data_IF_857480891540
#
_entry.id   IF_857480891540
#
_cell.length_a   1.000
_cell.length_b   1.000
_cell.length_c   1.000
_cell.angle_alpha   90.00
_cell.angle_beta   90.00
_cell.angle_gamma   90.00
#
_symmetry.space_group_name_H-M   'P 1'
#
loop_
_entity.id
_entity.type
_entity.pdbx_description
1 polymer ?
#
# COMPACT_ATOMS: atom_id res chain seq x y z
N UNK A 1 -19.02 -16.78 -1.44
CA UNK A 1 -17.79 -15.64 -0.75
C UNK A 1 -18.20 -14.55 -2.07
N UNK A 2 -17.85 -13.46 -1.54
CA UNK A 2 -18.08 -12.35 -2.30
C UNK A 2 -16.93 -11.68 -3.29
N UNK A 3 -17.21 -12.40 -4.04
CA UNK A 3 -15.92 -11.72 -5.18
C UNK A 3 -15.87 -10.62 -5.59
N UNK A 4 -14.75 -10.46 -5.20
CA UNK A 4 -14.23 -8.55 -5.17
C UNK A 4 -13.83 -8.49 -6.91
N UNK A 5 -14.37 -7.63 -7.35
CA UNK A 5 -14.09 -7.25 -8.71
C UNK A 5 -12.48 -6.12 -8.38
N UNK A 6 -11.70 -6.34 -9.22
CA UNK A 6 -10.06 -5.90 -8.99
C UNK A 6 -10.11 -5.07 -10.57
N UNK A 7 -11.15 -5.64 -11.62
CA UNK A 7 -10.99 -5.06 -12.89
C UNK A 7 -10.96 -3.46 -12.66
N UNK A 8 -11.53 -2.84 -11.80
CA UNK A 8 -11.73 -1.73 -12.03
C UNK A 8 -10.24 -0.65 -11.38
N UNK A 9 -9.23 -1.25 -10.94
CA UNK A 9 -8.35 -1.14 -10.62
C UNK A 9 -6.86 -1.69 -11.99
N UNK A 10 -7.75 -2.30 -12.90
CA UNK A 10 -6.64 -2.41 -14.30
C UNK A 10 -6.20 -3.83 -13.86
N UNK A 11 -6.40 -4.55 -12.47
CA UNK A 11 -6.41 -6.10 -12.93
C UNK A 11 -7.37 -7.15 -13.26
N UNK A 12 -6.37 -7.85 -14.17
CA UNK A 12 -7.49 -8.85 -14.71
C UNK A 12 -7.35 -10.20 -14.63
N UNK A 13 -7.56 -10.80 -14.79
CA UNK A 13 -7.47 -12.30 -14.73
C UNK A 13 -6.64 -12.88 -13.50
N UNK A 14 -7.34 -12.50 -11.97
CA UNK A 14 -6.54 -13.09 -11.07
C UNK A 14 -6.91 -14.48 -11.33
N UNK A 15 -5.98 -15.01 -10.66
CA UNK A 15 -6.12 -16.43 -10.64
C UNK A 15 -7.11 -17.22 -10.06
N UNK A 16 -6.68 -16.54 -8.25
CA UNK A 16 -7.48 -17.27 -7.46
C UNK A 16 -7.23 -15.37 -6.26
N UNK A 17 -8.15 -15.51 -5.48
CA UNK A 17 -8.21 -14.30 -4.55
C UNK A 17 -8.71 -14.77 -3.63
N UNK A 18 -7.82 -14.45 -2.12
CA UNK A 18 -7.43 -14.67 -0.73
C UNK A 18 -8.08 -13.51 -0.20
N UNK A 19 -9.57 -13.61 -0.21
CA UNK A 19 -9.87 -12.09 0.57
C UNK A 19 -9.80 -12.25 1.89
N UNK A 20 -9.57 -11.40 2.59
CA UNK A 20 -9.66 -11.42 3.94
C UNK A 20 -9.35 -12.62 4.81
N UNK A 21 -8.10 -13.23 4.40
CA UNK A 21 -7.31 -13.95 4.65
C UNK A 21 -7.03 -14.34 6.19
N UNK A 22 -7.64 -15.77 6.99
CA UNK A 22 -7.31 -15.73 8.39
C UNK A 22 -5.52 -15.78 8.78
N UNK A 23 -5.08 -15.81 10.06
CA UNK A 23 -4.13 -16.33 10.50
C UNK A 23 -3.17 -17.05 10.20
N UNK A 24 -4.71 -18.20 10.17
CA UNK A 24 -3.98 -19.57 10.27
C UNK A 24 -3.80 -19.85 8.33
N UNK A 25 -4.39 -19.17 7.73
CA UNK A 25 -4.42 -19.31 6.02
C UNK A 25 -3.07 -18.83 5.40
N UNK A 26 -2.64 -17.15 6.33
CA UNK A 26 -1.43 -16.74 6.22
C UNK A 26 -0.34 -17.47 6.94
N UNK A 27 -0.50 -18.27 7.93
CA UNK A 27 0.91 -18.98 8.61
C UNK A 27 1.01 -20.00 7.83
N UNK A 28 0.03 -20.91 6.85
CA UNK A 28 0.33 -21.99 6.35
C UNK A 28 0.78 -21.61 4.82
N UNK A 29 0.59 -20.04 3.78
CA UNK A 29 1.07 -19.57 3.21
C UNK A 29 2.47 -19.31 3.14
N UNK A 30 2.27 -18.53 4.70
CA UNK A 30 4.25 -17.93 4.22
C UNK A 30 4.97 -18.64 5.02
N UNK A 31 4.49 -20.37 5.20
CA UNK A 31 5.47 -21.77 5.83
C UNK A 31 5.25 -22.80 4.30
N UNK A 32 4.53 -21.95 3.14
CA UNK A 32 4.85 -23.31 1.90
C UNK A 32 6.21 -23.29 1.19
N UNK A 33 7.27 -24.44 1.47
CA UNK A 33 8.42 -24.21 1.38
C UNK A 33 9.00 -24.55 -0.12
N UNK A 34 7.90 -24.19 -1.34
CA UNK A 34 8.01 -23.15 -2.62
C UNK A 34 8.38 -22.13 -2.54
N UNK A 35 8.24 -21.35 -2.10
CA UNK A 35 8.42 -19.83 -1.62
C UNK A 35 9.94 -19.49 -1.48
N UNK A 36 10.34 -18.76 -2.67
CA UNK A 36 11.44 -17.68 -2.74
C UNK A 36 11.76 -16.78 -2.73
N UNK A 37 13.18 -16.33 -2.86
CA UNK A 37 13.38 -14.68 -2.08
C UNK A 37 13.03 -14.16 -1.31
N UNK A 38 12.67 -13.23 -0.93
CA UNK A 38 11.75 -12.26 -0.48
C UNK A 38 9.88 -12.65 -0.15
N UNK A 39 9.50 -13.79 -0.38
CA UNK A 39 8.34 -13.87 -0.11
C UNK A 39 8.56 -15.01 0.93
N UNK A 40 9.70 -15.97 0.97
CA UNK A 40 10.33 -17.30 1.91
C UNK A 40 9.82 -16.66 3.27
N UNK A 41 8.64 -17.00 4.13
CA UNK A 41 8.99 -17.27 5.80
C UNK A 41 10.09 -17.89 6.24
N UNK A 42 10.08 -17.90 7.60
CA UNK A 42 10.50 -19.05 8.23
C UNK A 42 10.11 -18.51 9.85
N UNK A 43 9.69 -19.84 10.01
CA UNK A 43 9.55 -20.09 11.40
C UNK A 43 10.41 -20.27 12.23
N UNK A 44 10.20 -19.22 13.35
CA UNK A 44 11.31 -19.09 14.89
C UNK A 44 10.92 -20.23 15.82
N UNK A 45 12.30 -19.92 16.55
CA UNK A 45 11.78 -21.16 17.90
C UNK A 45 10.55 -20.53 18.72
N UNK A 46 10.18 -19.00 18.40
CA UNK A 46 9.23 -18.24 19.14
C UNK A 46 7.86 -18.63 19.01
N UNK A 47 7.52 -19.27 17.92
CA UNK A 47 6.27 -19.32 16.99
C UNK A 47 5.93 -18.72 16.20
N UNK A 48 6.82 -17.24 15.75
CA UNK A 48 6.31 -16.23 14.84
C UNK A 48 6.99 -16.92 13.99
N UNK A 49 6.41 -16.67 12.38
CA UNK A 49 7.62 -15.96 11.34
C UNK A 49 7.82 -14.49 11.00
N UNK A 50 9.72 -15.12 10.84
CA UNK A 50 10.17 -14.15 10.33
C UNK A 50 10.41 -13.60 8.81
N UNK A 51 10.59 -12.84 7.85
CA UNK A 51 10.75 -12.59 6.72
C UNK A 51 11.94 -11.30 6.29
N UNK A 52 12.51 -11.79 5.02
CA UNK A 52 13.34 -10.95 4.92
C UNK A 52 12.74 -9.76 4.14
N UNK A 53 13.17 -8.84 3.71
CA UNK A 53 12.68 -7.56 3.10
C UNK A 53 13.90 -7.04 1.85
N UNK A 54 15.34 -7.63 2.24
CA UNK A 54 16.92 -7.22 1.32
C UNK A 54 17.09 -6.53 1.83
N UNK A 55 17.18 -5.64 0.52
CA UNK A 55 18.25 -3.91 0.82
C UNK A 55 17.13 -3.06 1.59
N UNK A 56 15.91 -3.49 1.49
CA UNK A 56 14.33 -2.30 2.17
C UNK A 56 14.24 -2.56 3.62
N UNK A 57 15.61 -2.23 4.29
CA UNK A 57 15.35 -2.55 5.80
C UNK A 57 14.75 -1.04 6.73
N UNK A 58 14.45 -0.34 5.84
CA UNK A 58 13.77 1.01 6.02
C UNK A 58 13.14 1.85 5.05
N UNK A 59 12.23 2.80 5.33
CA UNK A 59 11.33 3.85 4.01
C UNK A 59 12.82 4.07 3.25
N UNK A 60 11.73 4.30 1.92
CA UNK A 60 12.24 5.09 0.89
C UNK A 60 11.48 6.42 0.86
N UNK A 61 11.92 7.55 1.65
CA UNK A 61 11.79 8.97 1.81
C UNK A 61 11.83 9.50 0.15
N UNK A 62 12.84 9.50 -0.51
CA UNK A 62 13.43 9.81 -1.84
C UNK A 62 12.34 8.93 -2.82
N UNK A 63 11.91 8.05 -2.63
CA UNK A 63 11.17 7.48 -3.63
C UNK A 63 9.13 7.63 -3.27
N UNK A 64 8.93 8.47 -2.43
CA UNK A 64 7.92 8.85 -2.18
C UNK A 64 7.38 9.82 -3.22
N UNK A 65 5.93 9.95 -3.73
CA UNK A 65 5.63 10.80 -4.76
C UNK A 65 4.01 11.04 -4.50
N UNK A 66 3.66 12.23 -4.61
CA UNK A 66 2.18 12.51 -4.44
C UNK A 66 1.80 13.29 -6.29
N UNK A 67 0.62 13.08 -6.52
CA UNK A 67 -0.12 13.26 -8.41
C UNK A 67 -0.34 14.81 -7.87
N UNK A 68 0.54 15.56 -8.53
CA UNK A 68 0.33 16.92 -8.69
C UNK A 68 -1.01 17.31 -9.53
N UNK A 69 -2.33 17.62 -9.29
CA UNK A 69 -3.59 17.63 -9.39
C UNK A 69 -4.71 18.38 -8.55
N UNK A 70 -5.34 19.15 -9.58
CA UNK A 70 -6.10 20.67 -9.13
C UNK A 70 -6.61 20.46 -7.89
N UNK A 71 -7.74 19.41 -7.44
CA UNK A 71 -8.35 18.77 -5.79
C UNK A 71 -7.81 19.10 -4.80
N UNK A 72 -6.90 18.46 -4.98
CA UNK A 72 -5.48 18.58 -3.77
C UNK A 72 -4.51 19.18 -3.56
N UNK A 73 -4.00 20.03 -4.89
CA UNK A 73 -2.42 20.89 -5.22
C UNK A 73 -2.43 21.92 -3.90
N UNK A 74 -3.77 22.03 -3.32
CA UNK A 74 -3.44 24.00 -2.85
C UNK A 74 -2.98 23.12 -1.17
N UNK A 75 -3.56 22.18 -0.51
CA UNK A 75 -3.34 21.87 0.69
C UNK A 75 -2.50 20.50 1.02
N UNK A 76 -1.88 20.41 -0.16
CA UNK A 76 -0.22 19.35 -0.06
C UNK A 76 0.66 20.62 0.29
N UNK A 77 1.54 19.97 1.02
CA UNK A 77 2.98 20.60 1.24
C UNK A 77 3.94 19.99 0.82
N UNK A 78 4.30 20.86 -0.53
CA UNK A 78 5.10 20.14 -1.74
C UNK A 78 6.66 20.26 -1.32
N UNK A 79 7.17 19.42 -1.69
CA UNK A 79 8.73 19.03 -1.45
C UNK A 79 9.14 20.14 -2.73
N UNK A 80 10.26 21.07 -1.85
CA UNK A 80 10.81 22.31 -2.32
C UNK A 80 12.39 21.57 -2.64
N UNK A 81 12.45 21.59 -4.12
CA UNK A 81 13.99 21.49 -4.36
C UNK A 81 15.39 21.81 -3.82
N UNK A 82 16.13 21.87 -3.04
CA UNK A 82 17.46 22.39 -2.39
C UNK A 82 16.96 23.24 -1.01
N UNK A 83 16.49 23.20 -0.41
CA UNK A 83 15.67 23.93 1.02
C UNK A 83 16.49 22.61 1.73
N UNK A 84 17.15 22.93 2.89
CA UNK A 84 17.56 22.22 4.18
C UNK A 84 16.60 21.51 4.71
N UNK A 85 15.11 21.97 4.92
CA UNK A 85 14.20 21.57 5.03
C UNK A 85 12.95 21.57 4.80
N UNK A 86 12.46 20.96 3.84
CA UNK A 86 11.30 20.64 2.81
C UNK A 86 10.65 18.79 3.06
N UNK A 87 9.46 19.12 2.84
CA UNK A 87 8.30 17.77 2.72
C UNK A 87 9.36 16.69 1.82
N UNK A 88 8.83 15.05 2.11
CA UNK A 88 8.79 14.26 0.88
C UNK A 88 7.91 14.39 0.17
N UNK A 89 7.02 15.20 -0.25
CA UNK A 89 5.88 15.14 -0.80
C UNK A 89 6.87 15.87 -2.39
N UNK A 90 7.40 14.73 -3.23
CA UNK A 90 7.73 14.92 -4.48
C UNK A 90 6.57 15.36 -5.64
N UNK A 91 6.21 16.05 -6.39
CA UNK A 91 5.36 15.92 -7.14
C UNK A 91 5.68 15.20 -8.81
N UNK A 92 4.61 14.20 -8.88
CA UNK A 92 4.67 13.86 -9.87
C UNK A 92 3.38 14.34 -11.00
N UNK A 93 3.46 13.91 -12.51
CA UNK A 93 2.35 14.18 -13.38
C UNK A 93 1.10 13.55 -13.42
N UNK A 94 -0.16 13.45 -14.07
CA UNK A 94 -1.12 12.39 -14.11
C UNK A 94 -0.54 11.33 -14.71
N UNK A 95 0.42 11.75 -16.14
CA UNK A 95 0.72 10.64 -16.55
C UNK A 95 1.76 9.69 -16.39
N UNK A 96 2.64 10.39 -15.44
CA UNK A 96 3.69 9.14 -14.83
C UNK A 96 2.95 8.77 -14.08
N UNK A 97 1.51 8.98 -12.54
CA UNK A 97 0.75 8.53 -12.65
C UNK A 97 0.26 6.81 -12.84
N UNK A 98 -0.21 7.46 -14.34
CA UNK A 98 -1.03 6.67 -14.86
C UNK A 98 -0.02 5.08 -15.40
N UNK A 99 1.39 5.19 -15.70
CA UNK A 99 2.30 4.27 -16.00
C UNK A 99 3.07 3.84 -14.56
N UNK A 100 2.83 4.44 -13.75
CA UNK A 100 3.26 3.66 -12.27
C UNK A 100 1.87 2.75 -12.25
N UNK A 101 0.81 3.41 -11.97
CA UNK A 101 -0.51 2.32 -11.59
C UNK A 101 -0.89 1.09 -12.80
N UNK A 102 -0.28 1.75 -14.41
CA UNK A 102 -0.42 0.43 -15.11
C UNK A 102 0.64 -0.77 -14.60
N UNK A 103 2.07 -0.22 -14.39
CA UNK A 103 2.94 -1.87 -14.29
C UNK A 103 2.64 -1.89 -12.94
N UNK A 104 1.74 -1.73 -12.06
CA UNK A 104 1.36 -2.29 -10.56
C UNK A 104 0.34 -3.18 -10.79
N UNK A 105 -0.50 -2.67 -11.52
CA UNK A 105 -1.61 -3.67 -12.44
C UNK A 105 -1.06 -5.01 -12.87
N UNK A 106 -0.33 -4.54 -13.89
CA UNK A 106 0.25 -5.61 -14.71
C UNK A 106 0.67 -6.81 -13.83
N UNK A 107 1.46 -5.89 -13.10
CA UNK A 107 2.57 -7.27 -12.00
C UNK A 107 1.31 -8.18 -11.22
N UNK A 108 0.18 -7.73 -10.68
CA UNK A 108 -0.76 -8.32 -10.23
C UNK A 108 -1.86 -9.13 -10.94
N UNK A 109 -1.95 -8.47 -12.19
CA UNK A 109 -2.80 -9.14 -13.20
C UNK A 109 -1.97 -11.12 -13.58
N UNK A 110 -3.33 -12.15 -13.48
CA UNK A 110 -2.87 -13.24 -13.73
C UNK A 110 -1.80 -13.79 -12.56
N UNK A 111 -2.33 -13.17 -11.32
CA UNK A 111 -1.29 -13.95 -10.16
C UNK A 111 -2.63 -14.32 -9.09
N UNK A 112 -2.64 -15.53 -7.73
CA UNK A 112 -2.55 -15.41 -6.82
C UNK A 112 -2.48 -13.77 -6.39
N UNK A 113 -4.14 -13.77 -5.44
CA UNK A 113 -3.67 -12.47 -4.74
C UNK A 113 -4.55 -12.53 -3.64
N UNK A 114 -4.09 -12.07 -2.73
CA UNK A 114 -4.23 -11.81 -1.28
C UNK A 114 -5.11 -10.28 -1.25
N UNK A 115 -6.35 -10.37 -0.96
CA UNK A 115 -6.74 -8.72 -0.65
C UNK A 115 -7.59 -8.61 0.40
N UNK A 116 -7.12 -7.78 1.55
CA UNK A 116 -7.55 -7.32 2.93
C UNK A 116 -8.52 -5.96 3.09
N UNK A 117 -9.62 -5.82 3.29
CA UNK A 117 -10.19 -4.89 3.28
C UNK A 117 -10.03 -4.61 5.22
N UNK A 118 -9.49 -3.60 5.34
CA UNK A 118 -9.61 -2.99 7.05
C UNK A 118 -9.79 -1.62 6.96
N UNK A 119 -9.67 -0.91 8.66
CA UNK A 119 -9.85 -0.07 8.47
C UNK A 119 -8.79 1.15 8.84
N UNK A 120 -8.22 2.53 9.04
CA UNK A 120 -7.49 3.21 9.18
C UNK A 120 -8.17 3.90 10.77
N UNK A 121 -7.85 4.45 11.88
CA UNK A 121 -9.01 5.46 12.66
C UNK A 121 -9.78 4.23 12.88
N UNK A 122 -9.77 4.32 14.42
CA UNK A 122 -10.78 3.15 15.29
C UNK A 122 -12.23 4.23 15.53
N UNK A 123 -12.54 5.71 15.50
CA UNK A 123 -14.13 5.90 15.12
C UNK A 123 -14.60 5.72 14.13
N UNK A 124 -15.58 5.31 13.37
CA UNK A 124 -16.70 5.47 12.89
C UNK A 124 -16.64 6.60 11.87
N UNK A 125 -16.57 7.57 12.03
CA UNK A 125 -16.88 9.09 11.85
C UNK A 125 -15.97 9.66 11.40
N UNK A 126 -14.57 9.29 11.25
CA UNK A 126 -13.47 9.52 10.85
C UNK A 126 -12.52 8.54 10.38
N UNK A 127 -12.93 6.96 10.69
CA UNK A 127 -12.51 6.09 9.88
C UNK A 127 -12.09 6.78 8.32
N UNK A 128 -11.21 5.50 7.80
CA UNK A 128 -10.61 5.48 6.11
C UNK A 128 -10.83 3.42 6.22
N UNK A 129 -11.88 3.50 5.37
CA UNK A 129 -11.69 2.13 4.62
C UNK A 129 -11.11 1.78 3.59
N UNK A 130 -9.64 0.94 4.16
CA UNK A 130 -8.74 0.60 3.41
C UNK A 130 -8.73 -0.79 2.24
N UNK A 131 -8.77 -0.71 1.51
CA UNK A 131 -8.26 -1.92 0.84
C UNK A 131 -7.01 -2.15 -0.11
N UNK A 132 -6.27 -3.23 0.20
CA UNK A 132 -4.71 -3.60 0.30
C UNK A 132 -5.29 -4.89 -1.06
N UNK A 133 -4.18 -4.98 -1.96
CA UNK A 133 -4.11 -5.95 -3.25
C UNK A 133 -2.39 -5.94 -3.16
N UNK A 134 -2.10 -6.90 -3.01
CA UNK A 134 -0.76 -8.15 -2.94
C UNK A 134 -0.83 -9.36 -3.41
N UNK A 135 0.62 -9.55 -3.55
CA UNK A 135 0.54 -10.48 -4.70
C UNK A 135 1.81 -12.13 -3.41
N UNK A 136 1.79 -11.35 -2.54
CA UNK A 136 2.94 -12.01 -1.08
C UNK A 136 1.97 -11.92 0.19
N UNK A 137 1.87 -12.95 0.67
CA UNK A 137 0.88 -13.34 1.84
C UNK A 137 1.16 -12.89 3.07
N UNK A 138 2.74 -12.64 3.46
CA UNK A 138 2.92 -11.91 4.54
C UNK A 138 3.06 -10.62 4.50
N UNK A 139 2.74 -10.15 3.47
CA UNK A 139 2.34 -8.46 3.19
C UNK A 139 1.14 -8.42 3.55
N UNK A 140 0.18 -8.97 3.40
CA UNK A 140 -1.46 -9.16 3.70
C UNK A 140 -1.06 -9.21 5.26
N UNK A 141 -0.37 -10.72 5.86
CA UNK A 141 -0.47 -10.25 6.99
C UNK A 141 0.35 -9.48 7.52
N UNK A 142 0.87 -8.55 7.02
CA UNK A 142 1.18 -7.22 8.00
C UNK A 142 0.43 -6.03 7.90
N UNK A 143 -0.60 -5.87 6.73
CA UNK A 143 -1.61 -4.95 6.77
C UNK A 143 -2.79 -5.34 7.61
N UNK A 144 -3.08 -6.90 7.70
CA UNK A 144 -3.94 -7.43 9.19
C UNK A 144 -3.46 -7.31 10.48
N UNK A 145 -1.69 -7.56 10.41
CA UNK A 145 -2.09 -7.14 11.94
C UNK A 145 -1.61 -5.18 12.17
N UNK A 146 -1.20 -4.39 11.30
CA UNK A 146 -1.25 -3.16 11.51
C UNK A 146 -2.75 -2.32 11.57
N UNK A 147 -3.57 -2.63 10.43
CA UNK A 147 -4.83 -2.39 10.64
C UNK A 147 -5.80 -2.32 11.36
N UNK A 148 -7.04 -1.95 11.80
CA UNK A 148 -8.28 -2.40 12.82
C UNK A 148 -9.12 -3.68 11.42
N UNK A 149 -9.45 -4.46 12.10
CA UNK A 149 -10.60 -5.42 11.26
C UNK A 149 -11.09 -5.32 11.32
N UNK A 150 -11.94 -5.50 10.49
CA UNK A 150 -13.58 -5.05 10.10
C UNK A 150 -14.20 -6.52 10.93
N UNK A 151 -15.52 -6.50 11.24
CA UNK A 151 -16.06 -7.98 11.70
C UNK A 151 -16.53 -8.85 10.56
N UNK A 152 -16.92 -9.36 10.60
CA UNK A 152 -17.24 -10.24 8.86
C UNK A 152 -18.88 -9.22 8.46
N UNK A 153 -20.46 -8.86 9.61
CA UNK A 153 -21.16 -7.76 9.33
C UNK A 153 -20.28 -6.68 8.71
N UNK A 154 -19.58 -6.16 8.96
CA UNK A 154 -18.87 -4.87 8.56
C UNK A 154 -18.19 -5.27 6.61
N UNK A 155 -17.66 -6.60 6.82
CA UNK A 155 -16.94 -6.78 5.18
C UNK A 155 -18.14 -6.51 4.28
N UNK A 156 -19.22 -7.53 4.56
CA UNK A 156 -20.46 -7.41 3.71
C UNK A 156 -20.89 -6.07 3.35
N UNK A 157 -20.94 -4.81 3.72
CA UNK A 157 -21.14 -3.42 3.51
C UNK A 157 -19.96 -2.78 3.32
N UNK A 158 -18.67 -3.29 3.13
CA UNK A 158 -17.45 -3.31 3.26
C UNK A 158 -17.35 -2.18 1.77
N UNK A 159 -16.96 -0.87 1.67
CA UNK A 159 -16.61 -0.12 0.46
C UNK A 159 -15.38 0.67 0.79
N UNK A 160 -14.40 0.40 -0.12
CA UNK A 160 -12.97 0.88 0.23
C UNK A 160 -13.08 2.40 0.15
N UNK A 161 -12.50 3.26 0.80
CA UNK A 161 -12.48 4.98 0.86
C UNK A 161 -10.91 4.79 -0.28
N UNK A 162 -9.92 4.25 0.29
CA UNK A 162 -8.82 4.22 -0.07
C UNK A 162 -8.66 2.86 -0.60
N UNK A 163 -7.80 2.54 -1.94
CA UNK A 163 -7.01 1.20 -2.41
C UNK A 163 -5.72 1.76 -2.38
N UNK A 164 -5.02 0.22 -1.90
CA UNK A 164 -3.07 0.52 -2.03
C UNK A 164 -3.33 -1.32 -2.76
N UNK A 165 -2.42 -0.76 -3.83
CA UNK A 165 -1.57 -1.93 -4.64
C UNK A 165 -0.59 -2.16 -4.53
N UNK A 166 0.05 -3.45 -3.71
CA UNK A 166 1.60 -3.80 -3.30
C UNK A 166 1.92 -4.67 -4.59
N UNK A 167 2.41 -3.87 -5.22
CA UNK A 167 3.65 -4.79 -6.36
C UNK A 167 5.22 -4.81 -6.08
N UNK A 168 5.35 -4.81 -4.59
CA UNK A 168 6.78 -5.08 -4.27
C UNK A 168 7.73 -5.62 -5.84
N UNK A 169 6.93 -6.90 -6.79
CA UNK A 169 7.88 -7.64 -7.08
C UNK A 169 8.13 -6.95 -8.64
N UNK A 170 7.56 -5.43 -9.31
CA UNK A 170 7.49 -4.81 -10.34
C UNK A 170 9.06 -3.58 -10.13
N UNK A 171 9.14 -2.97 -11.01
CA UNK A 171 10.18 -2.02 -10.73
C UNK A 171 9.57 -0.82 -11.71
N UNK A 172 10.03 0.52 -11.65
CA UNK A 172 9.95 1.50 -13.33
C UNK A 172 11.37 1.57 -13.82
N UNK A 173 11.12 0.73 -14.69
CA UNK A 173 12.57 0.80 -15.81
C UNK A 173 12.76 2.44 -16.53
N UNK A 174 11.56 2.94 -16.61
CA UNK A 174 11.40 4.50 -17.01
C UNK A 174 12.33 5.60 -16.19
N UNK A 175 12.32 4.97 -15.05
CA UNK A 175 12.47 6.36 -14.05
C UNK A 175 13.45 7.75 -14.06
N UNK A 176 14.66 7.19 -14.58
CA UNK A 176 15.34 8.34 -15.46
C UNK A 176 14.46 9.13 -16.00
N UNK A 177 14.20 8.66 -17.41
CA UNK A 177 13.24 9.75 -18.43
C UNK A 177 12.04 10.57 -17.56
N UNK A 178 11.33 9.81 -16.64
CA UNK A 178 10.50 10.33 -15.58
C UNK A 178 10.63 11.19 -14.51
N UNK A 179 11.77 11.40 -14.63
CA UNK A 179 12.81 12.63 -13.50
C UNK A 179 12.46 11.73 -12.04
N UNK A 180 11.88 10.63 -11.81
CA UNK A 180 12.08 10.07 -10.63
C UNK A 180 13.75 9.69 -9.80
N UNK A 181 13.59 9.21 -9.04
CA UNK A 181 14.64 9.19 -7.87
C UNK A 181 15.47 7.51 -8.01
N UNK A 182 14.34 6.84 -8.33
CA UNK A 182 15.15 5.57 -8.93
C UNK A 182 13.82 4.75 -9.21
N UNK A 183 14.04 3.35 -9.57
CA UNK A 183 13.43 2.35 -10.01
C UNK A 183 12.27 1.70 -9.17
N UNK A 184 12.33 2.23 -7.81
CA UNK A 184 11.28 2.17 -6.99
C UNK A 184 10.48 3.11 -6.66
N UNK A 185 9.20 2.77 -6.58
CA UNK A 185 8.26 4.21 -6.00
C UNK A 185 7.22 3.64 -4.91
N UNK A 186 6.95 4.54 -4.20
CA UNK A 186 5.37 5.11 -3.28
C UNK A 186 4.75 6.19 -3.96
N UNK A 187 4.01 6.05 -4.66
CA UNK A 187 2.93 6.61 -4.95
C UNK A 187 1.93 6.83 -4.54
N UNK A 188 1.03 8.25 -4.39
CA UNK A 188 0.19 8.15 -3.84
C UNK A 188 -0.88 9.02 -5.26
N UNK A 189 -1.98 9.26 -5.25
CA UNK A 189 -3.18 10.11 -6.07
C UNK A 189 -4.15 10.14 -5.20
N UNK A 190 -4.32 11.33 -4.52
CA UNK A 190 -5.71 11.96 -3.30
C UNK A 190 -6.81 11.73 -4.41
N UNK A 191 -6.76 12.37 -5.63
CA UNK A 191 -8.56 12.43 -6.17
C UNK A 191 -9.03 11.08 -6.38
N UNK A 192 -8.31 10.21 -7.09
CA UNK A 192 -8.48 8.80 -7.13
C UNK A 192 -8.67 7.76 -6.21
N UNK A 193 -8.13 8.04 -4.73
CA UNK A 193 -7.77 8.02 -3.91
C UNK A 193 -7.35 6.48 -3.76
N UNK A 194 -5.95 6.42 -4.32
CA UNK A 194 -5.10 5.22 -4.24
C UNK A 194 -4.01 5.56 -4.18
N UNK A 195 -3.38 4.33 -3.85
CA UNK A 195 -1.57 4.15 -3.87
C UNK A 195 -0.91 3.08 -4.77
N UNK A 196 0.40 3.33 -4.95
CA UNK A 196 1.28 1.96 -5.44
C UNK A 196 2.00 2.01 -5.09
N UNK A 197 2.71 0.86 -4.50
CA UNK A 197 4.12 0.48 -4.42
C UNK A 197 4.74 -0.68 -5.09
N UNK A 198 5.68 0.27 -5.59
CA UNK A 198 6.68 -0.70 -6.32
C UNK A 198 8.61 -1.16 -6.25
N UNK A 199 8.64 -1.80 -6.11
CA UNK A 199 10.14 -2.48 -6.24
C UNK A 199 10.83 -2.35 -4.40
N UNK A 200 10.16 -2.21 -3.77
CA UNK A 200 10.22 -1.93 -2.37
C UNK A 200 9.07 -2.99 -1.36
N UNK A 201 9.87 -3.84 -0.75
CA UNK A 201 9.47 -4.69 0.32
C UNK A 201 9.19 -4.25 1.75
N UNK A 202 9.76 -3.08 2.03
CA UNK A 202 9.53 -2.34 3.50
C UNK A 202 8.13 -2.68 3.79
N UNK A 203 7.29 -3.60 4.76
CA UNK A 203 6.08 -3.17 5.07
C UNK A 203 6.02 -1.90 5.28
N UNK A 204 6.63 -1.29 6.56
CA UNK A 204 6.42 0.16 6.72
C UNK A 204 5.60 0.75 5.73
N UNK A 205 6.17 0.82 4.19
CA UNK A 205 5.81 1.89 3.53
C UNK A 205 4.20 1.64 3.71
N UNK A 206 3.60 0.59 3.35
CA UNK A 206 1.95 0.43 3.62
C UNK A 206 1.47 1.07 4.71
N UNK A 207 1.83 1.02 5.79
CA UNK A 207 1.62 1.53 7.03
C UNK A 207 1.03 3.20 6.71
N UNK A 208 2.56 3.45 6.69
CA UNK A 208 3.05 5.06 6.80
C UNK A 208 2.22 5.97 5.40
N UNK A 209 2.12 5.05 4.25
CA UNK A 209 1.39 5.64 3.18
C UNK A 209 0.16 6.04 3.95
N UNK A 210 -0.44 4.93 4.45
CA UNK A 210 -1.80 5.34 4.82
C UNK A 210 -1.89 6.20 5.91
N UNK A 211 -1.36 6.24 7.03
CA UNK A 211 -0.28 7.39 7.58
C UNK A 211 -0.71 8.56 7.21
N UNK A 212 0.21 8.92 6.86
CA UNK A 212 0.35 10.27 5.71
C UNK A 212 -1.26 10.60 5.02
N UNK A 213 -2.04 9.84 4.30
CA UNK A 213 -3.20 9.92 3.92
C UNK A 213 -4.43 10.43 5.13
N UNK A 214 -4.39 10.08 6.31
CA UNK A 214 -5.07 10.53 7.74
C UNK A 214 -4.19 11.69 7.90
N UNK A 215 -3.23 12.00 8.18
CA UNK A 215 -2.36 13.46 8.40
C UNK A 215 -2.94 14.15 7.49
N UNK A 216 -3.57 13.97 6.19
CA UNK A 216 -4.06 14.97 5.01
C UNK A 216 -5.52 15.35 5.30
N UNK A 217 -6.42 14.33 5.84
CA UNK A 217 -7.69 14.61 6.03
C UNK A 217 -8.21 14.50 7.21
N UNK A 218 -7.59 14.40 8.01
CA UNK A 218 -7.76 14.20 9.15
C UNK A 218 -8.03 16.35 9.71
N UNK A 219 -6.90 16.56 9.62
CA UNK A 219 -6.84 18.55 9.90
C UNK A 219 -7.68 19.04 8.75
N UNK A 220 -8.16 18.50 7.72
CA UNK A 220 -9.21 19.50 6.56
C UNK A 220 -10.15 19.29 7.51
N UNK A 221 -10.69 18.26 8.60
CA UNK A 221 -11.77 18.51 9.10
C UNK A 221 -11.45 18.83 10.78
N UNK A 222 -10.53 19.59 11.00
CA UNK A 222 -10.17 19.80 12.20
C UNK A 222 -9.82 19.14 13.54
N UNK A 223 -9.22 17.82 13.27
CA UNK A 223 -8.92 16.82 13.87
C UNK A 223 -7.15 16.46 13.81
N UNK A 224 -6.86 16.49 15.19
CA UNK A 224 -5.00 16.42 15.21
C UNK A 224 -4.83 14.63 14.68
N UNK A 225 -3.82 14.95 13.55
CA UNK A 225 -3.50 13.84 12.94
C UNK A 225 -1.62 13.75 13.92
N UNK A 226 -1.61 12.59 14.83
CA UNK A 226 -0.50 12.87 15.65
C UNK A 226 0.22 11.49 15.22
N UNK A 227 1.50 11.87 15.64
CA UNK A 227 2.96 10.48 15.33
C UNK A 227 2.92 10.46 17.02
N UNK A 228 2.29 10.22 17.35
CA UNK A 228 2.64 10.08 19.07
C UNK A 228 2.47 8.22 19.62
N UNK A 229 2.63 7.63 20.80
CA UNK A 229 2.28 6.76 21.28
C UNK A 229 1.12 7.25 22.62
N UNK A 230 0.16 6.65 22.78
CA UNK A 230 -1.11 6.69 23.61
C UNK A 230 -1.76 5.66 24.82
#
# INVERSE_FOLDING_TARGET
>A
MKTVDLSIYGITEAEEIFYNPSHDLLYEHETDPKLVGYERGTLTSLGAINVDTGIFTGRSPKDKYIVKEPSSEKNVWWAEPGKNKCSDNKPITPEVWEHLKKISAKQLTGKKLYVVDAYCGANENSRLCVRFVMEVAWQAHFVKNMFIRPTEKELESFKPDFVVLVASKTTNPNWKEQGLNSEVFVAFHLAERMAVIGGTWYGGEMKKGIFSIMNYYLPLEGMAAMHCSA
#
